data_IF_664354399359
#
_entry.id   IF_664354399359
#
_cell.length_a   1.000
_cell.length_b   1.000
_cell.length_c   1.000
_cell.angle_alpha   90.00
_cell.angle_beta   90.00
_cell.angle_gamma   90.00
#
_symmetry.space_group_name_H-M   'P 1'
#
loop_
_entity.id
_entity.type
_entity.pdbx_description
1 polymer ?
#
# COMPACT_ATOMS: atom_id res chain seq x y z
N UNK A 1 -17.32 -23.86 -16.77
CA UNK A 1 -16.17 -22.78 -17.65
C UNK A 1 -15.11 -22.98 -16.70
N UNK A 2 -13.84 -22.89 -16.59
CA UNK A 2 -12.57 -23.17 -15.15
C UNK A 2 -12.83 -21.31 -15.67
N UNK A 3 -12.45 -21.05 -13.92
CA UNK A 3 -12.67 -19.29 -13.49
C UNK A 3 -11.55 -19.38 -12.67
N UNK A 4 -10.56 -17.73 -12.93
CA UNK A 4 -9.78 -17.23 -12.21
C UNK A 4 -10.39 -16.77 -10.71
N UNK A 5 -9.40 -16.55 -9.86
CA UNK A 5 -10.29 -16.11 -8.87
C UNK A 5 -10.64 -15.07 -8.58
N UNK A 6 -10.03 -13.97 -10.06
CA UNK A 6 -11.42 -12.58 -9.88
C UNK A 6 -12.73 -13.06 -10.97
N UNK A 7 -12.83 -13.67 -11.25
CA UNK A 7 -14.13 -14.62 -11.57
C UNK A 7 -14.84 -15.34 -10.76
N UNK A 8 -14.07 -16.32 -10.01
CA UNK A 8 -14.64 -16.66 -8.85
C UNK A 8 -15.39 -15.21 -7.62
N UNK A 9 -14.98 -14.63 -7.25
CA UNK A 9 -15.21 -13.16 -6.56
C UNK A 9 -16.07 -12.61 -7.15
N UNK A 10 -15.94 -12.59 -8.52
CA UNK A 10 -17.02 -11.23 -8.94
C UNK A 10 -18.18 -11.63 -9.46
N UNK A 11 -18.58 -13.05 -9.96
CA UNK A 11 -19.70 -13.73 -10.22
C UNK A 11 -20.59 -13.86 -8.86
N UNK A 12 -20.04 -14.06 -8.05
CA UNK A 12 -20.59 -14.05 -6.50
C UNK A 12 -20.95 -12.85 -6.13
N UNK A 13 -20.57 -11.29 -6.22
CA UNK A 13 -21.20 -10.46 -6.05
C UNK A 13 -22.11 -9.19 -6.87
N UNK A 14 -21.91 -10.14 -8.33
CA UNK A 14 -23.24 -9.48 -9.55
C UNK A 14 -24.69 -10.02 -8.87
N UNK A 15 -25.33 -8.69 -8.36
CA UNK A 15 -26.77 -8.47 -8.05
C UNK A 15 -27.41 -8.51 -9.42
N UNK A 16 -26.90 -7.63 -10.36
CA UNK A 16 -27.60 -7.48 -11.61
C UNK A 16 -27.02 -7.43 -13.08
N UNK A 17 -27.73 -7.43 -13.90
CA UNK A 17 -26.51 -7.22 -14.80
C UNK A 17 -27.28 -6.64 -16.41
N UNK A 18 -26.65 -5.05 -16.87
CA UNK A 18 -27.53 -4.48 -18.16
C UNK A 18 -26.90 -5.27 -19.08
N UNK A 19 -28.27 -5.64 -20.32
CA UNK A 19 -27.85 -6.48 -21.55
C UNK A 19 -26.94 -5.53 -22.25
N UNK A 20 -25.71 -6.62 -22.57
CA UNK A 20 -24.46 -5.72 -22.99
C UNK A 20 -23.54 -4.61 -23.13
N UNK A 21 -24.10 -4.39 -21.74
CA UNK A 21 -23.79 -3.22 -20.20
C UNK A 21 -22.57 -3.81 -19.36
N UNK A 22 -22.73 -2.53 -18.30
CA UNK A 22 -22.25 -2.76 -17.10
C UNK A 22 -22.71 -3.39 -15.96
N UNK A 23 -22.22 -4.21 -14.86
CA UNK A 23 -22.75 -5.13 -14.07
C UNK A 23 -22.59 -4.35 -13.31
N UNK A 24 -24.05 -4.56 -11.98
CA UNK A 24 -24.24 -3.78 -10.64
C UNK A 24 -23.61 -5.04 -9.34
N UNK A 25 -21.99 -4.57 -8.89
CA UNK A 25 -21.53 -4.92 -8.21
C UNK A 25 -21.42 -5.08 -6.63
N UNK A 26 -21.84 -5.99 -5.87
CA UNK A 26 -22.56 -5.88 -4.26
C UNK A 26 -20.92 -5.28 -3.98
N UNK A 27 -20.83 -4.71 -2.45
CA UNK A 27 -19.71 -4.20 -2.03
C UNK A 27 -19.76 -4.46 -0.50
N UNK A 28 -19.24 -5.59 -0.07
CA UNK A 28 -19.25 -6.21 1.04
C UNK A 28 -18.47 -5.10 2.24
N UNK A 29 -17.56 -4.52 1.79
CA UNK A 29 -16.72 -3.26 2.79
C UNK A 29 -16.37 -1.84 2.42
N UNK A 30 -16.76 -1.02 2.24
CA UNK A 30 -16.81 0.39 2.52
C UNK A 30 -16.00 1.35 3.43
N UNK A 31 -14.30 1.37 3.47
CA UNK A 31 -13.62 1.79 3.82
C UNK A 31 -13.58 3.43 3.86
N UNK A 32 -13.39 4.08 4.66
CA UNK A 32 -13.42 5.75 4.43
C UNK A 32 -12.45 6.57 5.57
N UNK A 33 -12.33 7.57 5.04
CA UNK A 33 -10.99 8.46 5.69
C UNK A 33 -12.11 9.91 5.86
N UNK A 34 -11.00 10.81 6.00
CA UNK A 34 -11.44 12.25 6.35
C UNK A 34 -11.53 12.89 4.80
N UNK A 35 -10.67 12.83 4.03
CA UNK A 35 -10.15 13.14 2.81
C UNK A 35 -11.22 13.42 1.70
N UNK A 36 -11.61 11.99 1.54
CA UNK A 36 -12.44 11.40 0.19
C UNK A 36 -13.74 10.98 0.44
N UNK A 37 -14.82 10.82 1.92
CA UNK A 37 -15.62 11.01 2.19
C UNK A 37 -16.26 11.92 2.47
N UNK A 38 -16.17 13.36 2.65
CA UNK A 38 -17.03 14.70 3.43
C UNK A 38 -17.76 14.92 2.34
N UNK A 39 -17.42 15.26 0.68
CA UNK A 39 -18.29 15.46 -0.35
C UNK A 39 -19.76 14.45 -0.55
N UNK A 40 -19.03 12.87 -0.15
CA UNK A 40 -20.27 12.16 -0.56
C UNK A 40 -21.41 11.90 0.63
N UNK A 41 -20.79 12.33 2.20
CA UNK A 41 -21.89 12.80 3.01
C UNK A 41 -23.10 13.69 2.67
N UNK A 42 -22.35 14.93 2.09
CA UNK A 42 -22.75 16.28 1.75
C UNK A 42 -24.27 16.00 0.76
N UNK A 43 -23.78 15.42 -0.19
CA UNK A 43 -24.38 14.84 -1.41
C UNK A 43 -25.93 13.86 -0.68
N UNK A 44 -25.56 13.11 -0.27
CA UNK A 44 -26.39 12.08 0.29
C UNK A 44 -27.74 13.23 0.94
N UNK A 45 -27.21 14.28 1.95
CA UNK A 45 -27.82 15.21 3.14
C UNK A 45 -28.55 15.68 2.24
N UNK A 46 -28.19 16.30 1.14
CA UNK A 46 -28.93 17.49 0.54
C UNK A 46 -30.17 17.15 -0.11
N UNK A 47 -29.71 15.50 -1.07
CA UNK A 47 -30.58 14.73 -1.66
C UNK A 47 -31.32 13.99 -0.87
N UNK A 48 -31.45 14.07 0.64
CA UNK A 48 -32.05 13.44 1.55
C UNK A 48 -32.16 11.74 1.06
N UNK A 49 -31.00 11.24 0.88
CA UNK A 49 -30.92 9.86 0.62
C UNK A 49 -30.12 9.31 1.83
N UNK A 50 -30.67 8.17 2.89
CA UNK A 50 -30.19 7.69 3.94
C UNK A 50 -28.85 6.69 3.18
N UNK A 51 -27.80 6.54 4.20
CA UNK A 51 -26.51 5.70 4.16
C UNK A 51 -27.63 4.30 4.33
N UNK A 52 -27.47 3.17 3.44
CA UNK A 52 -28.15 2.10 3.33
C UNK A 52 -27.34 0.95 4.09
N UNK A 53 -26.42 0.47 4.44
CA UNK A 53 -25.76 0.11 5.01
C UNK A 53 -24.62 0.38 6.05
N UNK A 54 -24.97 1.39 7.32
CA UNK A 54 -23.73 2.04 7.76
C UNK A 54 -22.82 0.96 8.77
N UNK A 55 -23.39 -0.47 8.81
CA UNK A 55 -22.34 -1.26 9.46
C UNK A 55 -21.52 -2.01 8.88
N UNK A 56 -21.66 -1.71 7.34
CA UNK A 56 -20.83 -1.96 6.15
C UNK A 56 -19.63 -0.83 6.25
N UNK A 57 -19.61 0.03 6.63
CA UNK A 57 -18.51 1.03 6.49
C UNK A 57 -17.81 1.17 8.13
N UNK A 58 -16.82 0.96 7.57
CA UNK A 58 -15.41 1.56 8.58
C UNK A 58 -14.87 2.56 8.05
N UNK A 59 -14.50 3.59 9.45
CA UNK A 59 -13.57 4.66 9.30
C UNK A 59 -12.82 4.54 10.13
N UNK A 60 -11.61 5.50 9.80
CA UNK A 60 -10.27 5.91 10.27
C UNK A 60 -9.71 7.18 10.23
N UNK A 61 -8.96 8.03 10.79
CA UNK A 61 -8.29 9.20 10.21
C UNK A 61 -7.16 8.72 10.18
N UNK A 62 -6.45 9.02 8.70
CA UNK A 62 -4.73 8.61 8.41
C UNK A 62 -4.15 9.74 7.64
N UNK A 63 -4.76 10.25 6.88
CA UNK A 63 -3.75 10.96 5.51
C UNK A 63 -3.75 12.38 6.12
N UNK A 64 -4.47 13.12 6.65
CA UNK A 64 -4.04 14.53 7.66
C UNK A 64 -4.11 14.69 9.02
N UNK A 65 -3.26 13.70 8.90
CA UNK A 65 -3.55 13.54 10.61
C UNK A 65 -1.54 14.10 11.16
N UNK A 66 -1.60 14.12 12.49
CA UNK A 66 0.00 15.12 12.52
C UNK A 66 0.77 13.64 13.00
N UNK A 67 1.98 13.67 13.14
CA UNK A 67 2.63 12.44 13.50
C UNK A 67 3.69 12.75 14.49
N UNK A 68 3.59 14.16 15.16
CA UNK A 68 4.09 14.14 16.80
C UNK A 68 2.99 14.88 17.44
N UNK A 69 2.99 14.88 18.94
CA UNK A 69 2.33 15.17 19.81
C UNK A 69 0.84 15.12 19.10
N UNK A 70 0.36 13.73 18.54
CA UNK A 70 -1.53 13.55 18.36
C UNK A 70 -1.61 14.02 19.75
N UNK A 71 -1.53 13.29 20.74
CA UNK A 71 -2.03 14.05 22.16
C UNK A 71 -2.37 15.57 22.23
N UNK A 72 -2.19 16.01 21.69
CA UNK A 72 -2.04 17.80 21.76
C UNK A 72 -3.29 18.15 20.63
N UNK A 73 -4.04 19.33 21.19
CA UNK A 73 -5.26 19.99 19.81
C UNK A 73 -4.42 20.11 18.62
N UNK A 74 -5.21 19.19 17.10
CA UNK A 74 -4.16 20.01 16.14
C UNK A 74 -4.79 21.42 15.80
N UNK A 75 -3.08 21.62 15.59
CA UNK A 75 -3.35 23.34 15.37
C UNK A 75 -3.32 23.88 13.74
N UNK A 76 -3.12 22.79 12.80
CA UNK A 76 -3.78 22.91 11.26
C UNK A 76 -4.81 23.16 11.06
N UNK A 77 -5.88 24.39 10.66
CA UNK A 77 -7.70 24.12 10.88
C UNK A 77 -7.57 23.41 10.00
N UNK A 78 -7.19 23.49 8.82
CA UNK A 78 -7.77 22.39 7.50
C UNK A 78 -7.77 20.92 8.29
N UNK A 79 -6.60 20.34 8.90
CA UNK A 79 -6.66 18.97 9.02
C UNK A 79 -7.84 18.76 10.50
N UNK A 80 -7.76 19.86 11.23
CA UNK A 80 -8.69 19.76 12.53
C UNK A 80 -10.15 20.06 11.61
N UNK A 81 -10.58 20.79 11.32
CA UNK A 81 -11.94 21.10 10.48
C UNK A 81 -12.49 19.09 9.66
N UNK A 82 -11.72 18.72 9.00
CA UNK A 82 -11.39 17.85 8.18
C UNK A 82 -11.61 16.42 9.12
N UNK A 83 -11.42 16.24 10.03
CA UNK A 83 -10.97 15.49 11.81
C UNK A 83 -12.39 15.18 12.19
N UNK A 84 -13.09 16.21 12.75
CA UNK A 84 -14.06 16.73 13.02
C UNK A 84 -15.41 16.25 12.36
N UNK A 85 -15.37 16.92 11.07
CA UNK A 85 -16.41 16.62 9.98
C UNK A 85 -16.47 15.07 9.98
N UNK A 86 -15.47 14.48 9.53
CA UNK A 86 -15.82 13.37 9.65
C UNK A 86 -15.96 11.97 10.97
N UNK A 87 -15.58 12.68 12.37
CA UNK A 87 -16.48 12.43 13.73
C UNK A 87 -17.76 12.31 13.75
N UNK A 88 -18.32 14.02 13.21
CA UNK A 88 -19.49 14.36 12.91
C UNK A 88 -20.51 13.25 12.08
N UNK A 89 -20.19 13.03 10.88
CA UNK A 89 -20.38 12.60 9.61
C UNK A 89 -20.79 10.60 10.30
N UNK A 90 -19.58 10.11 10.84
CA UNK A 90 -19.88 8.76 11.31
C UNK A 90 -20.69 8.72 12.43
N UNK A 91 -20.88 9.84 13.79
CA UNK A 91 -21.45 9.93 14.83
C UNK A 91 -23.04 9.91 14.33
N UNK A 92 -23.36 10.94 13.33
CA UNK A 92 -24.88 10.74 12.57
C UNK A 92 -25.23 9.96 11.72
N UNK A 93 -24.63 9.14 11.45
CA UNK A 93 -24.57 7.53 10.66
C UNK A 93 -25.20 6.49 11.64
N UNK A 94 -23.96 6.44 12.61
CA UNK A 94 -23.91 5.02 13.30
C UNK A 94 -23.11 4.46 12.60
N UNK A 95 -21.69 4.63 12.08
CA UNK A 95 -20.60 4.66 11.67
C UNK A 95 -19.59 4.02 12.49
N UNK A 96 -19.17 2.65 11.94
CA UNK A 96 -17.79 2.49 12.77
C UNK A 96 -16.57 3.41 12.64
N UNK A 97 -16.12 4.40 13.78
CA UNK A 97 -15.36 5.26 13.57
C UNK A 97 -13.64 4.67 14.58
N UNK A 98 -12.54 4.77 14.24
CA UNK A 98 -11.60 4.40 14.64
C UNK A 98 -10.88 5.86 14.74
N UNK A 99 -11.39 6.66 15.16
CA UNK A 99 -10.52 8.47 15.39
C UNK A 99 -8.95 8.27 16.29
N UNK A 100 -8.40 9.43 15.79
CA UNK A 100 -6.83 9.44 16.10
C UNK A 100 -6.53 9.10 17.39
N UNK A 101 -7.46 8.84 18.60
CA UNK A 101 -6.87 9.13 19.98
C UNK A 101 -7.00 7.49 20.39
N UNK A 102 -8.02 6.43 19.25
CA UNK A 102 -8.45 4.68 19.54
C UNK A 102 -6.97 4.23 19.35
N UNK A 103 -7.04 3.01 20.11
CA UNK A 103 -5.53 2.08 20.43
C UNK A 103 -6.34 1.25 18.70
N UNK A 104 -6.71 1.36 17.75
CA UNK A 104 -6.68 0.85 16.66
C UNK A 104 -6.83 1.99 15.74
N UNK A 105 -6.64 2.70 15.77
CA UNK A 105 -6.40 4.24 14.61
C UNK A 105 -5.37 3.24 14.06
N UNK A 106 -5.12 4.13 12.57
CA UNK A 106 -4.38 3.48 11.92
C UNK A 106 -4.46 4.47 10.37
N UNK A 107 -3.41 4.00 9.38
CA UNK A 107 -3.60 4.18 7.68
C UNK A 107 -4.95 2.77 7.73
N UNK A 108 -5.41 3.38 6.78
CA UNK A 108 -7.36 2.29 6.41
C UNK A 108 -6.80 1.29 5.79
N UNK A 109 -5.45 1.08 5.16
CA UNK A 109 -5.19 -0.31 4.53
C UNK A 109 -3.89 -1.03 5.15
N UNK A 110 -3.81 -0.74 6.67
CA UNK A 110 -2.84 -1.14 7.72
C UNK A 110 -3.59 -1.48 8.60
N UNK A 111 -4.85 -0.51 9.24
CA UNK A 111 -5.75 -1.37 10.34
C UNK A 111 -7.12 -2.35 10.08
N UNK A 112 -7.60 -2.25 8.65
CA UNK A 112 -8.33 -3.35 8.53
C UNK A 112 -7.53 -4.29 8.33
N UNK A 113 -6.81 -4.57 7.69
CA UNK A 113 -6.34 -6.04 7.72
C UNK A 113 -5.57 -6.58 9.12
N UNK A 114 -4.89 -5.79 9.83
CA UNK A 114 -4.69 -6.06 11.53
C UNK A 114 -5.68 -6.45 12.35
N UNK A 115 -7.00 -5.99 12.14
CA UNK A 115 -8.24 -5.84 12.73
C UNK A 115 -9.09 -7.16 12.22
N UNK A 116 -9.06 -7.57 10.82
CA UNK A 116 -9.66 -8.54 10.11
C UNK A 116 -11.01 -8.28 9.44
N UNK A 117 -10.87 -7.27 9.46
CA UNK A 117 -11.93 -6.28 8.43
C UNK A 117 -11.90 -6.93 7.25
N UNK A 118 -10.74 -6.95 6.47
CA UNK A 118 -10.37 -7.34 5.61
C UNK A 118 -10.02 -8.90 5.63
N UNK A 119 -11.15 -9.63 4.23
CA UNK A 119 -11.18 -11.24 4.14
C UNK A 119 -11.30 -11.55 2.95
N UNK A 120 -11.08 -13.23 2.51
CA UNK A 120 -10.84 -13.48 1.34
C UNK A 120 -12.50 -13.49 0.51
N UNK A 121 -12.28 -13.83 -0.48
CA UNK A 121 -13.29 -13.19 -1.25
C UNK A 121 -14.58 -11.91 -0.96
N UNK A 122 -13.98 -11.41 -0.40
CA UNK A 122 -14.72 -10.10 -0.65
C UNK A 122 -14.65 -9.05 -1.58
N UNK A 123 -15.38 -8.35 -1.48
CA UNK A 123 -15.72 -7.15 -2.33
C UNK A 123 -15.22 -5.39 -1.48
N UNK A 124 -14.48 -4.87 -1.53
CA UNK A 124 -14.24 -3.80 -0.70
C UNK A 124 -13.49 -2.61 -1.79
N UNK A 125 -13.79 -1.39 -1.14
CA UNK A 125 -13.66 -0.49 -1.61
C UNK A 125 -13.12 1.16 -1.01
N UNK A 126 -12.85 1.89 -1.40
CA UNK A 126 -12.53 2.80 -0.72
C UNK A 126 -11.74 4.41 -1.18
N UNK A 127 -12.36 5.43 -1.21
CA UNK A 127 -11.38 6.81 -1.66
C UNK A 127 -9.96 6.97 -2.06
N UNK A 128 -9.43 5.64 -2.04
CA UNK A 128 -8.01 6.02 -2.15
C UNK A 128 -7.41 4.62 -2.86
N UNK A 129 -6.83 4.77 -3.86
CA UNK A 129 -5.98 4.22 -4.95
C UNK A 129 -5.33 2.67 -4.70
N UNK A 130 -4.77 2.82 -2.99
CA UNK A 130 -4.51 1.85 -2.44
C UNK A 130 -5.02 0.65 -1.83
N UNK A 131 -6.35 0.93 -2.28
CA UNK A 131 -7.22 -0.07 -1.46
C UNK A 131 -7.04 -1.21 -1.95
N UNK A 132 -6.24 -1.59 -3.41
CA UNK A 132 -5.30 -2.85 -3.73
C UNK A 132 -4.24 -3.43 -3.04
N UNK A 133 -3.93 -3.16 -1.58
CA UNK A 133 -3.24 -3.85 -0.42
C UNK A 133 -4.44 -4.84 -0.59
N UNK A 134 -6.09 -4.73 -0.18
CA UNK A 134 -6.78 -5.38 0.40
C UNK A 134 -6.72 -7.41 -0.27
N UNK A 135 -6.73 -6.81 -1.65
CA UNK A 135 -6.45 -7.69 -2.35
C UNK A 135 -5.53 -9.57 -1.99
N UNK A 136 -4.60 -9.21 -1.21
CA UNK A 136 -3.39 -9.99 -0.62
C UNK A 136 -4.27 -10.72 -0.42
N UNK A 137 -5.47 -10.88 0.27
CA UNK A 137 -6.27 -11.76 0.91
C UNK A 137 -7.05 -12.54 -0.03
N UNK A 138 -6.70 -12.44 -1.49
CA UNK A 138 -8.11 -12.68 -2.45
C UNK A 138 -8.75 -12.38 -2.43
N UNK A 139 -9.34 -10.72 -2.11
CA UNK A 139 -10.20 -10.04 -2.58
C UNK A 139 -10.61 -9.31 -3.29
N UNK A 140 -11.59 -8.75 -4.02
CA UNK A 140 -11.60 -7.92 -5.16
C UNK A 140 -11.33 -6.54 -4.33
N UNK A 141 -9.99 -5.93 -4.72
CA UNK A 141 -10.51 -4.36 -3.56
C UNK A 141 -9.87 -3.54 -4.53
N UNK A 142 -10.44 -2.25 -4.86
CA UNK A 142 -10.44 -0.89 -5.90
C UNK A 142 -10.83 0.44 -5.08
N UNK A 143 -9.86 1.42 -5.57
CA UNK A 143 -10.26 2.82 -5.37
C UNK A 143 -11.37 3.30 -6.28
N UNK A 144 -12.13 3.79 -5.77
CA UNK A 144 -13.11 4.64 -6.06
C UNK A 144 -13.53 5.90 -6.26
N UNK A 145 -14.15 7.18 -6.53
CA UNK A 145 -14.17 8.40 -6.84
C UNK A 145 -14.79 8.71 -6.15
N UNK A 146 -15.11 10.14 -5.64
CA UNK A 146 -16.10 10.84 -4.71
C UNK A 146 -17.78 9.96 -4.61
N UNK A 147 -18.12 10.67 -6.64
CA UNK A 147 -19.59 9.99 -6.33
C UNK A 147 -19.49 8.56 -6.70
N UNK A 148 -18.95 7.76 -6.64
CA UNK A 148 -18.47 6.15 -6.36
C UNK A 148 -18.95 6.05 -4.97
N UNK A 149 -18.23 7.07 -4.02
CA UNK A 149 -18.29 7.13 -2.61
C UNK A 149 -19.88 6.89 -2.06
N UNK A 150 -20.32 8.16 -2.59
CA UNK A 150 -21.91 8.73 -2.87
C UNK A 150 -22.94 7.35 -3.38
N UNK A 151 -22.53 6.49 -3.56
CA UNK A 151 -23.06 5.47 -4.43
C UNK A 151 -23.22 4.38 -3.59
N UNK A 152 -22.06 4.08 -3.08
CA UNK A 152 -22.23 3.09 -2.59
C UNK A 152 -22.92 2.92 -0.97
N UNK A 153 -22.15 4.33 -0.27
CA UNK A 153 -23.77 4.71 0.52
C UNK A 153 -24.85 4.77 0.52
N UNK A 154 -25.61 5.12 -0.51
CA UNK A 154 -26.33 4.72 -0.86
C UNK A 154 -27.24 3.80 -1.35
N UNK A 155 -26.46 2.61 -1.96
CA UNK A 155 -26.85 1.74 -2.48
C UNK A 155 -26.26 0.29 -2.05
N UNK A 156 -24.92 0.42 -1.40
CA UNK A 156 -24.04 -0.89 -0.94
C UNK A 156 -23.33 -1.28 -2.28
N UNK A 157 -23.65 -0.58 -3.64
CA UNK A 157 -23.32 -1.58 -5.34
C UNK A 157 -22.63 -0.30 -6.22
N UNK A 158 -22.03 -0.74 -6.94
CA UNK A 158 -21.43 0.01 -8.07
C UNK A 158 -21.61 -0.21 -9.25
N UNK A 159 -22.00 0.32 -9.81
CA UNK A 159 -22.31 0.00 -11.63
C UNK A 159 -21.21 0.34 -12.32
N UNK A 160 -20.32 -0.87 -12.72
CA UNK A 160 -19.15 -1.06 -13.07
C UNK A 160 -19.10 -2.18 -14.29
N UNK A 161 -18.23 -1.91 -15.40
CA UNK A 161 -17.77 -2.82 -16.55
C UNK A 161 -16.46 -3.95 -15.70
N UNK A 162 -16.98 -4.75 -15.86
CA UNK A 162 -16.06 -6.21 -15.36
C UNK A 162 -14.27 -5.93 -15.95
N UNK A 163 -13.30 -5.93 -15.57
CA UNK A 163 -12.40 -5.85 -15.87
C UNK A 163 -11.44 -6.72 -16.60
N UNK A 164 -10.70 -6.54 -17.56
CA UNK A 164 -9.71 -7.61 -18.16
C UNK A 164 -8.95 -8.58 -16.87
N UNK A 165 -8.89 -9.62 -17.02
CA UNK A 165 -7.56 -10.56 -15.97
C UNK A 165 -6.46 -10.34 -16.65
N UNK A 166 -5.42 -9.84 -15.83
CA UNK A 166 -3.85 -10.15 -16.01
C UNK A 166 -3.42 -11.02 -15.12
N UNK A 167 -2.36 -11.86 -15.48
CA UNK A 167 -1.40 -12.38 -14.46
C UNK A 167 -0.02 -12.57 -14.58
N UNK A 168 0.50 -12.06 -13.69
CA UNK A 168 2.09 -12.36 -13.28
C UNK A 168 2.24 -13.25 -12.20
N UNK A 169 3.19 -14.09 -13.18
CA UNK A 169 3.83 -15.34 -12.36
C UNK A 169 5.61 -14.81 -12.70
N UNK A 170 5.97 -15.20 -11.23
CA UNK A 170 6.95 -15.03 -10.73
C UNK A 170 7.78 -16.45 -10.23
N UNK A 171 8.36 -17.15 -10.43
CA UNK A 171 8.93 -18.55 -10.22
C UNK A 171 10.61 -18.35 -9.75
N UNK A 172 11.08 -19.37 -8.95
CA UNK A 172 12.24 -19.41 -8.90
C UNK A 172 12.45 -19.28 -7.36
N UNK A 173 13.98 -18.88 -6.82
CA UNK A 173 14.51 -18.65 -5.29
C UNK A 173 14.77 -17.13 -5.66
N UNK A 174 14.38 -16.25 -4.67
CA UNK A 174 14.38 -14.46 -4.77
C UNK A 174 16.33 -14.60 -3.66
N UNK A 175 17.12 -13.90 -4.83
CA UNK A 175 18.82 -13.76 -4.22
C UNK A 175 18.24 -12.89 -3.00
N UNK A 176 19.10 -13.32 -2.44
CA UNK A 176 19.66 -12.68 -1.18
C UNK A 176 19.69 -10.59 -0.80
N UNK A 177 19.01 -10.65 0.36
CA UNK A 177 18.51 -9.22 0.24
C UNK A 177 17.27 -8.26 -0.81
N UNK A 178 16.92 -9.31 -1.69
CA UNK A 178 15.25 -8.92 -1.64
C UNK A 178 14.66 -8.88 -1.11
N UNK A 179 13.78 -8.17 -1.41
CA UNK A 179 12.36 -7.53 -0.51
C UNK A 179 11.05 -8.04 -1.55
N UNK A 180 9.94 -8.24 -0.85
CA UNK A 180 8.41 -7.77 -1.56
C UNK A 180 8.25 -6.53 -2.47
N UNK A 181 9.22 -5.71 -1.92
CA UNK A 181 9.41 -3.91 -2.32
C UNK A 181 10.36 -4.07 -4.04
N UNK A 182 10.94 -4.72 -3.78
CA UNK A 182 11.77 -4.78 -5.13
C UNK A 182 11.55 -5.76 -5.59
N UNK A 183 10.58 -6.79 -5.83
CA UNK A 183 9.92 -7.61 -6.48
C UNK A 183 9.48 -6.76 -7.45
N UNK A 184 8.16 -6.01 -6.49
CA UNK A 184 6.97 -5.26 -7.98
C UNK A 184 7.82 -4.28 -8.64
N UNK A 185 8.76 -3.53 -7.50
CA UNK A 185 9.46 -2.66 -8.45
C UNK A 185 9.73 -2.92 -9.57
N UNK A 186 10.84 -4.13 -9.41
CA UNK A 186 11.63 -4.81 -10.84
C UNK A 186 10.52 -4.97 -11.97
N UNK A 187 9.20 -5.43 -11.14
CA UNK A 187 8.12 -6.05 -12.03
C UNK A 187 7.39 -4.87 -13.04
N UNK A 188 7.05 -3.63 -12.52
CA UNK A 188 6.56 -2.49 -13.05
C UNK A 188 8.05 -2.03 -13.56
N UNK A 189 9.09 -2.00 -13.35
CA UNK A 189 10.12 -1.17 -14.64
C UNK A 189 10.51 -2.28 -15.89
N UNK A 190 9.70 -3.83 -16.00
CA UNK A 190 9.82 -4.66 -16.42
C UNK A 190 8.37 -4.21 -17.61
N UNK A 191 7.20 -4.26 -17.07
CA UNK A 191 6.31 -4.00 -17.79
C UNK A 191 5.45 -3.09 -18.12
N UNK A 192 6.52 -1.96 -17.30
CA UNK A 192 5.61 -0.26 -17.26
C UNK A 192 4.45 0.25 -16.95
N UNK A 193 4.69 1.53 -16.09
CA UNK A 193 3.31 1.99 -15.36
C UNK A 193 1.53 2.36 -16.21
N UNK A 194 1.56 1.89 -17.64
CA UNK A 194 0.27 1.63 -17.96
C UNK A 194 -0.05 -0.11 -18.48
N UNK A 195 0.73 -0.76 -18.23
CA UNK A 195 0.34 -2.50 -18.75
C UNK A 195 -0.76 -3.27 -17.50
N UNK A 196 -1.00 -2.73 -16.60
CA UNK A 196 -2.22 -3.14 -16.27
C UNK A 196 -3.70 -2.36 -16.27
N UNK A 197 -3.42 -1.42 -17.47
CA UNK A 197 -4.95 -0.36 -17.68
C UNK A 197 -5.74 -1.17 -18.07
N UNK A 198 -6.79 -1.32 -17.66
CA UNK A 198 -8.10 -2.16 -18.03
C UNK A 198 -8.12 -3.51 -17.19
N UNK A 199 -6.82 -3.94 -16.37
CA UNK A 199 -7.25 -5.02 -15.63
C UNK A 199 -7.35 -5.24 -14.50
N UNK A 200 -7.57 -6.47 -13.75
CA UNK A 200 -7.25 -6.47 -12.26
C UNK A 200 -6.01 -7.61 -12.57
N UNK A 201 -5.27 -7.71 -11.88
CA UNK A 201 -4.24 -8.13 -11.66
C UNK A 201 -3.67 -9.35 -10.96
N UNK A 202 -3.92 -10.75 -10.83
CA UNK A 202 -3.74 -12.10 -10.21
C UNK A 202 -1.90 -12.21 -10.42
N UNK A 203 -1.73 -12.15 -9.18
CA UNK A 203 0.00 -12.74 -8.58
C UNK A 203 -0.26 -13.89 -8.07
N UNK A 204 1.12 -15.31 -8.71
CA UNK A 204 0.93 -16.51 -9.17
C UNK A 204 2.92 -16.83 -8.93
N UNK A 205 2.46 -18.23 -8.65
CA UNK A 205 4.10 -18.59 -8.76
C UNK A 205 4.86 -18.50 -6.74
N UNK A 206 5.20 -19.44 -6.71
CA UNK A 206 5.91 -19.42 -5.53
C UNK A 206 6.70 -18.47 -4.59
N UNK A 207 7.04 -17.71 -5.79
CA UNK A 207 7.41 -16.08 -4.87
C UNK A 207 6.33 -15.50 -4.18
N UNK A 208 5.27 -15.69 -4.46
CA UNK A 208 4.10 -14.60 -3.89
C UNK A 208 3.64 -16.03 -3.07
N UNK A 209 3.68 -17.17 -2.90
CA UNK A 209 3.11 -17.63 -2.07
C UNK A 209 3.99 -18.30 -0.95
N UNK A 210 5.23 -18.44 -0.94
CA UNK A 210 6.21 -18.10 0.06
C UNK A 210 6.35 -16.66 0.60
N UNK A 211 5.51 -15.48 0.27
CA UNK A 211 5.21 -14.25 0.91
C UNK A 211 4.50 -14.50 2.25
N UNK A 212 5.44 -13.57 2.89
CA UNK A 212 4.45 -13.00 4.16
C UNK A 212 3.40 -12.12 3.89
N UNK A 213 2.14 -12.20 4.36
CA UNK A 213 1.08 -11.28 4.44
C UNK A 213 1.58 -9.76 4.01
N UNK A 214 2.26 -9.60 4.87
CA UNK A 214 3.08 -8.25 4.77
C UNK A 214 3.88 -7.92 3.25
N UNK A 215 4.22 -9.06 2.79
CA UNK A 215 5.34 -8.75 1.55
C UNK A 215 4.02 -8.92 0.32
N UNK A 216 2.73 -9.59 1.22
CA UNK A 216 1.32 -9.77 -0.52
C UNK A 216 0.92 -8.24 -0.47
N UNK A 217 0.94 -7.73 0.73
CA UNK A 217 0.06 -6.32 0.94
C UNK A 217 0.94 -5.67 0.18
N UNK A 218 2.32 -5.61 0.45
CA UNK A 218 3.71 -4.29 -0.54
C UNK A 218 2.72 -4.99 -1.73
N UNK A 219 2.91 -6.05 -2.47
CA UNK A 219 2.87 -5.87 -3.77
C UNK A 219 1.53 -5.81 -4.46
N UNK A 220 0.36 -6.10 -3.57
CA UNK A 220 -1.14 -6.01 -3.99
C UNK A 220 -1.38 -4.65 -4.40
N UNK A 221 -0.32 -3.82 -3.12
CA UNK A 221 -0.64 -2.20 -2.86
C UNK A 221 -0.02 -1.43 -3.98
N UNK A 222 1.12 -1.98 -4.55
CA UNK A 222 1.91 -0.95 -5.97
C UNK A 222 1.20 -1.56 -7.35
N UNK A 223 0.65 -2.47 -7.38
CA UNK A 223 -0.24 -2.81 -8.19
C UNK A 223 -1.15 -1.75 -9.58
N UNK A 224 -1.16 -0.41 -8.31
CA UNK A 224 -2.11 0.27 -9.40
C UNK A 224 -0.90 1.13 -10.10
N UNK A 225 0.01 1.37 -9.20
CA UNK A 225 1.29 2.10 -9.99
C UNK A 225 1.66 1.76 -11.42
N UNK A 226 0.84 0.15 -11.81
CA UNK A 226 1.57 -0.05 -13.43
C UNK A 226 0.02 -0.24 -14.02
N UNK A 227 -0.81 1.04 -13.49
CA UNK A 227 -2.01 1.39 -14.05
C UNK A 227 -3.45 -0.05 -13.73
N UNK A 228 -3.13 -0.98 -13.07
CA UNK A 228 -3.99 -2.17 -12.63
C UNK A 228 -5.31 -1.39 -12.08
N UNK A 229 -6.04 -2.41 -12.14
CA UNK A 229 -7.22 -1.98 -11.26
C UNK A 229 -7.19 -2.04 -9.79
N UNK A 230 -6.73 -3.44 -9.83
CA UNK A 230 -6.26 -4.17 -8.59
C UNK A 230 -5.46 -5.42 -8.70
N UNK A 231 -4.60 -5.46 -7.25
CA UNK A 231 -3.93 -6.82 -7.35
C UNK A 231 -4.63 -7.60 -6.75
N UNK A 232 -4.49 -8.60 -7.13
CA UNK A 232 -5.04 -10.24 -6.08
C UNK A 232 -3.54 -11.72 -5.63
N UNK A 233 -3.76 -11.63 -4.53
CA UNK A 233 -2.94 -12.85 -4.29
C UNK A 233 -3.99 -14.36 -3.76
N UNK A 234 -4.38 -15.32 -4.29
CA UNK A 234 -4.90 -15.94 -3.76
C UNK A 234 -4.69 -16.63 -2.69
N UNK A 235 -5.87 -16.41 -1.53
CA UNK A 235 -5.46 -17.30 -0.27
C UNK A 235 -4.75 -18.58 -0.27
N UNK A 236 -3.94 -18.86 0.44
CA UNK A 236 -3.95 -20.20 1.45
C UNK A 236 -3.74 -20.31 2.88
N UNK A 237 -2.78 -20.70 3.74
CA UNK A 237 -2.70 -21.26 5.12
C UNK A 237 -2.03 -20.35 5.42
N UNK A 238 -1.24 -18.94 4.58
CA UNK A 238 -1.10 -18.09 5.70
C UNK A 238 -1.75 -16.74 5.36
N UNK A 239 -2.90 -17.14 4.88
CA UNK A 239 -3.39 -16.09 4.77
C UNK A 239 -4.31 -16.31 6.02
N UNK A 240 -4.91 -17.34 5.99
CA UNK A 240 -5.80 -18.08 7.19
C UNK A 240 -5.63 -17.83 8.57
N UNK A 241 -4.39 -18.25 8.58
CA UNK A 241 -3.48 -18.22 9.75
C UNK A 241 -3.36 -16.30 10.16
N UNK A 242 -3.17 -15.46 9.32
CA UNK A 242 -2.87 -14.36 9.30
C UNK A 242 -4.35 -13.80 10.03
N UNK A 243 -5.57 -14.23 9.19
CA UNK A 243 -6.72 -13.53 9.64
C UNK A 243 -7.78 -14.20 11.12
N UNK A 244 -7.24 -15.68 11.59
CA UNK A 244 -7.06 -15.94 12.48
C UNK A 244 -7.70 -15.34 14.37
N UNK A 245 -8.08 -15.21 14.66
CA UNK A 245 -8.27 -14.87 16.19
C UNK A 245 -8.11 -13.00 16.02
N UNK A 246 -8.12 -12.47 14.60
CA UNK A 246 -8.38 -11.11 14.61
C UNK A 246 -9.69 -10.62 15.15
N UNK A 247 -9.59 -9.30 15.66
CA UNK A 247 -10.78 -9.12 16.26
C UNK A 247 -12.49 -9.26 15.81
N UNK A 248 -12.23 -8.67 14.23
CA UNK A 248 -13.22 -8.70 13.22
C UNK A 248 -13.44 -9.86 12.44
N UNK A 249 -12.82 -10.83 12.35
CA UNK A 249 -12.23 -12.18 12.04
C UNK A 249 -13.50 -12.90 12.24
N UNK A 250 -14.50 -14.25 11.57
CA UNK A 250 -15.02 -15.17 11.97
C UNK A 250 -14.62 -15.85 13.51
N UNK A 251 -15.39 -16.27 13.86
CA UNK A 251 -15.03 -16.80 15.50
C UNK A 251 -15.47 -18.37 14.85
N UNK A 252 -14.95 -19.42 15.61
CA UNK A 252 -14.86 -20.79 16.16
C UNK A 252 -15.01 -21.76 14.88
N UNK A 253 -16.50 -22.06 14.84
CA UNK A 253 -17.31 -23.04 13.72
C UNK A 253 -17.49 -22.04 12.47
N UNK A 254 -17.29 -20.83 12.59
CA UNK A 254 -17.81 -19.85 11.42
C UNK A 254 -16.21 -19.48 10.92
N UNK A 255 -15.61 -19.94 11.33
CA UNK A 255 -14.12 -19.30 11.32
C UNK A 255 -13.80 -20.99 10.30
N UNK A 256 -13.91 -21.91 10.56
CA UNK A 256 -13.84 -23.05 10.00
C UNK A 256 -14.12 -23.03 8.39
N UNK A 257 -15.82 -22.48 8.80
CA UNK A 257 -16.62 -22.83 7.64
C UNK A 257 -16.36 -21.86 6.57
N UNK A 258 -16.04 -20.35 6.98
CA UNK A 258 -14.91 -19.55 5.98
C UNK A 258 -13.96 -20.32 5.07
N UNK A 259 -12.84 -20.89 6.12
CA UNK A 259 -11.60 -21.11 5.63
C UNK A 259 -11.90 -22.52 4.30
N UNK A 260 -12.86 -23.46 4.71
CA UNK A 260 -13.91 -24.00 3.41
C UNK A 260 -13.73 -23.43 2.14
N UNK A 261 -14.88 -22.16 2.40
CA UNK A 261 -14.95 -21.38 1.42
C UNK A 261 -13.90 -20.81 1.29
N UNK A 262 -12.97 -20.49 1.30
CA UNK A 262 -11.79 -19.96 1.22
C UNK A 262 -10.93 -20.21 0.32
N UNK A 263 -10.95 -21.45 0.58
CA UNK A 263 -10.08 -22.84 -0.08
C UNK A 263 -10.85 -23.05 -1.61
N UNK A 264 -11.74 -22.65 -1.96
CA UNK A 264 -12.30 -22.99 -3.19
C UNK A 264 -12.05 -21.57 -4.13
N UNK A 265 -11.78 -20.57 -3.75
CA UNK A 265 -11.11 -19.54 -4.09
C UNK A 265 -9.95 -19.24 -5.58
N UNK A 266 -9.12 -20.09 -4.75
CA UNK A 266 -8.06 -20.04 -5.72
C UNK A 266 -8.37 -20.52 -7.39
N UNK A 267 -7.60 -20.10 -8.53
CA UNK A 267 -7.67 -19.89 -9.50
C UNK A 267 -7.96 -21.48 -10.31
N UNK A 268 -8.54 -21.88 -11.13
CA UNK A 268 -9.04 -23.41 -11.71
C UNK A 268 -7.47 -23.64 -12.19
N UNK A 269 -7.06 -24.83 -12.09
CA UNK A 269 -6.34 -25.39 -13.12
C UNK A 269 -6.88 -25.54 -14.45
N UNK A 270 -6.32 -24.32 -15.64
CA UNK A 270 -6.03 -24.63 -17.11
C UNK A 270 -7.15 -23.31 -16.87
N UNK A 271 -7.75 -22.24 -16.17
CA UNK A 271 -8.18 -20.88 -16.22
C UNK A 271 -7.33 -20.19 -17.51
N UNK A 272 -7.80 -19.83 -18.02
CA UNK A 272 -7.02 -18.51 -19.02
C UNK A 272 -7.46 -16.91 -18.60
N UNK A 273 -6.50 -16.30 -18.59
CA UNK A 273 -6.03 -14.55 -18.70
C UNK A 273 -5.84 -14.11 -20.13
N UNK A 274 -6.58 -12.65 -19.86
CA UNK A 274 -6.43 -11.93 -21.27
C UNK A 274 -5.24 -11.53 -21.49
N UNK A 275 -4.17 -11.78 -20.10
CA UNK A 275 -2.90 -11.34 -20.09
C UNK A 275 -2.32 -12.27 -19.63
N UNK A 276 -0.57 -12.57 -19.80
CA UNK A 276 0.26 -12.84 -18.87
C UNK A 276 1.30 -12.76 -18.94
N UNK A 277 2.48 -12.04 -17.89
CA UNK A 277 3.76 -12.10 -17.71
C UNK A 277 4.28 -13.11 -17.30
N UNK A 278 5.82 -13.23 -17.22
CA UNK A 278 6.62 -14.55 -16.45
C UNK A 278 7.82 -14.18 -16.28
N UNK A 279 8.02 -14.11 -14.66
CA UNK A 279 9.77 -13.86 -14.59
C UNK A 279 10.01 -14.63 -13.79
N UNK A 280 11.53 -14.74 -13.59
CA UNK A 280 12.50 -15.66 -13.11
C UNK A 280 12.58 -15.02 -11.59
N UNK A 281 13.01 -15.55 -10.14
CA UNK A 281 13.13 -15.00 -9.27
C UNK A 281 14.75 -14.49 -9.69
N UNK A 282 15.42 -15.16 -9.97
CA UNK A 282 17.06 -15.18 -9.74
C UNK A 282 17.47 -13.34 -10.58
N UNK A 283 16.42 -13.34 -11.40
CA UNK A 283 16.96 -11.75 -11.93
C UNK A 283 16.74 -11.03 -11.51
N UNK A 284 15.97 -10.74 -10.28
CA UNK A 284 15.46 -9.88 -8.74
C UNK A 284 16.85 -9.50 -8.41
N UNK A 285 16.97 -8.27 -8.24
CA UNK A 285 18.03 -8.19 -7.57
C UNK A 285 17.15 -6.75 -6.47
N UNK A 286 17.79 -5.90 -5.68
CA UNK A 286 17.39 -5.08 -4.61
C UNK A 286 17.38 -3.66 -5.73
N UNK A 287 15.98 -3.16 -5.39
CA UNK A 287 15.95 -1.66 -6.83
C UNK A 287 15.72 -0.26 -6.04
N UNK A 288 15.76 0.36 -6.29
CA UNK A 288 15.74 1.63 -6.34
C UNK A 288 15.32 2.43 -8.05
N UNK A 289 14.67 3.35 -7.49
CA UNK A 289 14.04 4.54 -8.86
C UNK A 289 15.22 5.70 -9.13
N UNK A 290 15.13 5.74 -10.20
CA UNK A 290 16.08 6.85 -10.43
C UNK A 290 15.19 8.32 -11.58
N UNK A 291 14.23 7.48 -11.27
CA UNK A 291 13.24 9.00 -11.69
C UNK A 291 12.06 9.45 -10.90
N UNK A 292 10.88 10.09 -11.63
CA UNK A 292 9.23 10.46 -10.99
C UNK A 292 8.61 9.28 -11.21
N UNK A 293 8.46 8.43 -11.32
CA UNK A 293 7.60 7.34 -11.38
C UNK A 293 7.96 6.12 -10.95
N UNK A 294 7.41 4.76 -10.58
CA UNK A 294 8.02 3.20 -10.20
C UNK A 294 8.08 2.87 -11.36
N UNK A 295 8.13 2.79 -12.71
CA UNK A 295 8.48 2.64 -13.50
C UNK A 295 9.87 2.42 -13.87
N UNK A 296 10.42 3.49 -13.62
CA UNK A 296 11.56 4.32 -13.98
C UNK A 296 12.59 3.67 -12.50
N UNK A 297 12.66 2.15 -12.37
CA UNK A 297 13.14 1.30 -11.52
C UNK A 297 14.62 0.51 -12.02
N UNK A 298 15.81 0.67 -11.42
CA UNK A 298 16.82 0.26 -11.49
C UNK A 298 17.50 -0.89 -10.63
N UNK A 299 18.05 -1.91 -10.70
CA UNK A 299 18.88 -2.55 -9.68
C UNK A 299 20.00 -1.45 -9.42
N UNK A 300 19.59 -1.42 -7.71
CA UNK A 300 21.11 -0.74 -7.21
C UNK A 300 22.39 -1.13 -7.77
N UNK A 301 22.74 -1.68 -8.13
CA UNK A 301 24.20 -2.53 -8.38
C UNK A 301 24.05 -1.54 -10.03
N UNK A 302 23.07 -0.88 -10.85
CA UNK A 302 23.11 -1.00 -12.04
C UNK A 302 23.18 0.60 -12.22
N UNK A 303 23.23 1.14 -13.62
CA UNK A 303 23.19 2.56 -13.88
C UNK A 303 21.41 2.86 -14.90
N UNK A 304 21.62 4.17 -14.73
CA UNK A 304 20.63 5.13 -15.24
C UNK A 304 20.42 4.65 -17.08
N UNK A 305 19.83 4.24 -17.39
CA UNK A 305 19.66 4.00 -18.97
C UNK A 305 19.29 4.81 -20.12
N UNK A 306 20.24 4.92 -20.97
CA UNK A 306 19.66 5.39 -22.32
C UNK A 306 18.69 5.57 -22.74
N UNK A 307 17.67 6.53 -23.15
CA UNK A 307 16.22 6.64 -23.49
C UNK A 307 16.29 7.81 -24.60
N UNK A 308 15.60 7.92 -25.71
CA UNK A 308 14.76 9.14 -26.24
C UNK A 308 13.81 10.21 -25.84
N UNK A 309 13.00 8.92 -24.89
CA UNK A 309 11.79 9.52 -24.38
C UNK A 309 11.82 10.67 -23.66
N UNK A 310 11.57 11.45 -23.86
CA UNK A 310 11.05 12.86 -23.75
C UNK A 310 10.83 12.80 -22.07
N UNK A 311 10.14 11.94 -21.76
CA UNK A 311 9.68 11.90 -20.34
C UNK A 311 10.89 11.54 -19.53
N UNK A 312 11.80 10.63 -19.70
CA UNK A 312 13.05 10.07 -19.27
C UNK A 312 14.05 11.85 -18.76
N UNK A 313 13.84 12.38 -19.95
CA UNK A 313 14.88 13.18 -19.91
C UNK A 313 14.23 14.74 -19.01
N UNK A 314 12.77 14.94 -18.66
CA UNK A 314 12.38 15.49 -18.13
C UNK A 314 12.90 15.09 -16.37
N UNK A 315 12.56 14.16 -16.12
CA UNK A 315 12.46 13.14 -14.94
C UNK A 315 13.67 13.18 -14.43
N UNK A 316 14.98 13.11 -15.20
CA UNK A 316 16.22 13.36 -14.83
C UNK A 316 16.51 14.24 -14.82
N UNK A 317 16.34 15.59 -15.39
CA UNK A 317 16.23 16.94 -15.05
C UNK A 317 15.28 17.11 -13.58
N UNK A 318 14.25 17.08 -13.57
CA UNK A 318 13.88 17.02 -12.27
C UNK A 318 15.13 16.61 -10.86
N UNK A 319 15.65 15.06 -11.19
CA UNK A 319 15.83 14.18 -10.11
C UNK A 319 18.23 15.05 -9.96
N UNK A 320 18.28 15.68 -10.88
CA UNK A 320 19.55 15.92 -11.20
C UNK A 320 20.59 15.36 -11.51
N UNK A 321 20.28 14.34 -12.20
CA UNK A 321 20.55 12.72 -12.30
C UNK A 321 21.01 12.72 -14.01
N UNK A 322 22.16 11.75 -14.51
CA UNK A 322 22.71 11.65 -16.32
C UNK A 322 22.77 10.41 -16.31
N UNK A 323 22.14 10.13 -17.55
CA UNK A 323 22.14 9.00 -18.14
C UNK A 323 23.74 7.97 -17.89
N UNK A 324 23.80 6.81 -17.75
CA UNK A 324 24.81 6.77 -17.71
C UNK A 324 25.43 6.06 -16.05
N UNK A 325 24.59 7.13 -15.29
CA UNK A 325 25.36 7.58 -14.13
C UNK A 325 24.84 6.45 -12.68
N UNK A 326 25.58 5.92 -12.01
CA UNK A 326 25.57 4.57 -10.92
C UNK A 326 24.97 5.86 -10.11
N UNK A 327 23.63 5.51 -9.10
CA UNK A 327 23.49 5.98 -7.90
C UNK A 327 24.43 5.68 -6.68
N UNK A 328 24.74 4.75 -6.75
CA UNK A 328 25.88 4.10 -5.60
C UNK A 328 26.67 5.33 -5.41
N UNK A 329 26.88 5.13 -3.60
CA UNK A 329 27.58 6.52 -3.58
C UNK A 329 26.36 7.77 -3.83
N UNK A 330 25.80 7.69 -4.15
CA UNK A 330 24.88 9.32 -3.99
C UNK A 330 25.04 9.86 -2.45
N UNK A 331 25.18 10.86 -2.36
CA UNK A 331 24.84 11.03 -0.47
C UNK A 331 23.05 12.01 -0.47
N UNK A 332 22.37 11.30 0.37
CA UNK A 332 21.23 11.23 0.58
C UNK A 332 21.00 12.26 1.86
N UNK A 333 20.13 12.99 1.90
CA UNK A 333 19.81 14.08 3.28
C UNK A 333 18.19 13.18 4.17
N UNK A 334 17.33 12.95 3.43
CA UNK A 334 16.58 12.01 3.91
C UNK A 334 16.18 10.56 4.17
N UNK A 335 15.82 9.98 4.89
CA UNK A 335 15.36 8.38 4.45
C UNK A 335 14.03 8.54 5.29
N UNK A 336 12.62 7.63 4.69
CA UNK A 336 11.38 7.73 5.20
C UNK A 336 11.11 6.02 5.27
N UNK A 337 10.88 5.83 6.13
CA UNK A 337 9.86 3.85 6.37
C UNK A 337 8.92 4.47 6.71
N UNK A 338 7.58 4.34 5.61
CA UNK A 338 6.67 4.65 6.32
C UNK A 338 5.45 3.62 5.18
N UNK A 339 4.35 4.74 5.34
CA UNK A 339 3.63 4.52 4.00
C UNK A 339 2.48 3.10 4.09
N UNK A 340 1.25 3.24 3.73
CA UNK A 340 0.53 2.22 3.62
C UNK A 340 1.24 0.63 2.96
N UNK A 341 2.45 1.11 1.97
CA UNK A 341 3.04 -0.06 1.93
C UNK A 341 4.53 -0.85 2.19
N UNK A 342 5.10 -0.03 3.33
CA UNK A 342 5.52 -0.51 4.10
C UNK A 342 5.94 -0.07 5.25
N UNK A 343 4.70 0.03 6.21
CA UNK A 343 4.53 0.71 7.67
C UNK A 343 3.97 -0.37 8.58
N UNK A 344 4.32 -1.85 8.43
CA UNK A 344 3.89 -2.79 9.37
C UNK A 344 4.84 -3.63 9.83
N UNK A 345 4.73 -4.16 11.21
CA UNK A 345 6.00 -4.53 12.16
C UNK A 345 7.18 -5.37 11.23
N UNK A 346 6.76 -6.09 10.33
CA UNK A 346 7.85 -7.00 9.84
C UNK A 346 9.22 -5.94 8.86
N UNK A 347 8.13 -5.01 8.28
CA UNK A 347 9.41 -3.46 7.73
C UNK A 347 9.81 -3.28 8.60
N UNK A 348 9.75 -3.20 10.20
CA UNK A 348 10.59 -2.10 11.24
C UNK A 348 11.47 -3.64 11.85
N UNK A 349 10.98 -4.38 12.08
CA UNK A 349 11.75 -5.53 12.00
C UNK A 349 13.09 -5.81 11.23
N UNK A 350 12.86 -5.69 9.91
CA UNK A 350 14.11 -5.83 9.00
C UNK A 350 14.79 -4.32 9.37
N UNK A 351 14.60 -3.52 9.18
CA UNK A 351 14.67 -2.15 9.56
C UNK A 351 15.82 -2.40 10.79
N UNK A 352 14.67 -2.62 11.93
CA UNK A 352 16.00 -2.76 12.98
C UNK A 352 16.82 -3.67 13.29
N UNK A 353 17.03 -5.13 12.06
CA UNK A 353 17.57 -6.10 12.70
C UNK A 353 19.02 -5.11 11.94
N UNK A 354 18.81 -4.67 10.77
CA UNK A 354 20.17 -4.12 9.74
C UNK A 354 21.07 -3.19 10.68
N UNK A 355 19.83 -2.63 11.13
CA UNK A 355 20.80 -0.65 12.26
C UNK A 355 21.26 -1.19 13.67
N UNK A 356 20.10 -2.55 14.24
CA UNK A 356 21.00 -2.63 15.45
C UNK A 356 22.77 -2.91 15.61
N UNK A 357 22.89 -1.66 16.91
CA UNK A 357 24.78 -1.67 16.96
C UNK A 357 25.63 -0.25 16.09
N UNK A 358 24.35 0.02 15.45
CA UNK A 358 25.25 1.04 13.77
C UNK A 358 24.54 2.58 14.39
N UNK A 359 24.76 3.47 14.13
CA UNK A 359 24.41 4.91 14.40
C UNK A 359 24.26 5.07 12.60
N UNK A 360 23.06 6.47 12.44
CA UNK A 360 23.01 6.79 10.99
C UNK A 360 23.70 7.85 10.76
N UNK A 361 24.16 8.17 9.64
CA UNK A 361 24.90 9.29 9.31
C UNK A 361 24.42 9.97 9.91
N UNK A 362 25.39 11.36 10.42
CA UNK A 362 25.43 12.82 10.82
C UNK A 362 24.81 13.85 10.18
N UNK A 363 24.41 13.57 8.92
CA UNK A 363 23.70 14.10 7.15
C UNK A 363 22.63 13.50 7.15
N UNK A 364 21.87 13.05 7.80
CA UNK A 364 20.85 11.93 7.05
C UNK A 364 19.66 12.47 8.36
N UNK A 365 18.54 13.33 8.27
CA UNK A 365 17.09 12.65 9.38
C UNK A 365 16.45 11.53 8.50
N UNK A 366 16.15 10.83 9.35
CA UNK A 366 15.60 9.63 9.32
C UNK A 366 14.31 9.09 10.03
N UNK A 367 13.33 9.45 9.38
CA UNK A 367 11.41 9.01 9.74
C UNK A 367 11.35 7.88 9.98
N UNK A 368 10.94 7.10 10.88
CA UNK A 368 10.09 5.89 11.15
C UNK A 368 8.64 6.17 11.19
N UNK A 369 7.79 5.89 10.46
CA UNK A 369 6.25 6.06 10.81
C UNK A 369 5.41 4.76 10.61
N UNK A 370 5.23 4.42 11.70
CA UNK A 370 4.19 3.25 12.18
C UNK A 370 2.99 3.12 11.16
N UNK A 371 2.55 2.40 10.55
CA UNK A 371 1.25 2.57 9.64
C UNK A 371 -0.14 2.20 10.46
N UNK A 372 -0.25 2.12 12.11
CA UNK A 372 -1.33 1.84 12.93
C UNK A 372 -0.68 2.12 14.47
N UNK A 373 -1.55 2.57 15.66
CA UNK A 373 -1.22 2.14 16.74
C UNK A 373 -0.97 1.20 17.29
N UNK A 374 -1.41 -0.39 16.82
CA UNK A 374 -1.05 -1.72 16.85
C UNK A 374 0.72 -2.06 16.42
N UNK A 375 0.62 -1.37 15.59
CA UNK A 375 2.25 -1.29 15.02
C UNK A 375 3.13 -0.49 15.97
N UNK A 376 2.88 0.68 16.47
CA UNK A 376 3.08 1.31 17.56
C UNK A 376 3.48 0.61 18.50
N UNK A 377 3.04 0.30 18.95
CA UNK A 377 2.73 -0.65 20.15
C UNK A 377 3.78 -1.88 19.88
N UNK A 378 3.68 -2.26 19.23
CA UNK A 378 4.53 -4.13 18.41
C UNK A 378 5.92 -3.54 18.33
N UNK A 379 6.26 -1.95 18.10
CA UNK A 379 7.70 -1.72 18.10
C UNK A 379 8.35 -1.59 19.47
N UNK A 380 6.81 -0.60 20.21
CA UNK A 380 7.41 -0.75 21.50
C UNK A 380 7.85 -2.05 22.46
N UNK A 381 7.16 -2.64 22.43
CA UNK A 381 6.68 -4.11 23.24
C UNK A 381 8.13 -5.39 22.41
N UNK A 382 8.53 -5.06 21.15
CA UNK A 382 9.68 -5.77 20.80
C UNK A 382 10.73 -5.01 21.40
N UNK A 383 11.16 -3.83 21.83
CA UNK A 383 11.90 -2.99 22.13
C UNK A 383 13.14 -2.53 20.73
N UNK A 384 11.98 -2.54 20.25
CA UNK A 384 12.60 -2.00 18.33
C UNK A 384 13.04 -0.81 18.73
N UNK A 385 11.93 0.13 19.33
CA UNK A 385 12.21 1.90 19.76
C UNK A 385 13.31 2.05 20.01
N UNK A 386 14.28 1.04 21.20
CA UNK A 386 15.48 1.45 21.76
C UNK A 386 16.07 1.35 20.67
N UNK A 387 16.14 0.31 19.71
CA UNK A 387 17.09 0.12 18.52
C UNK A 387 17.22 1.20 17.74
N UNK A 388 16.14 1.96 17.50
CA UNK A 388 16.04 2.63 16.59
C UNK A 388 16.89 4.21 17.04
N UNK A 389 15.77 4.49 18.41
CA UNK A 389 16.55 6.05 18.98
C UNK A 389 17.43 5.64 19.43
N UNK A 390 18.76 4.62 19.49
CA UNK A 390 19.89 4.70 20.03
C UNK A 390 20.55 4.69 18.87
N UNK A 391 20.27 4.45 17.46
CA UNK A 391 20.83 4.71 16.49
C UNK A 391 20.53 5.84 15.69
N UNK A 392 19.39 6.43 16.22
CA UNK A 392 19.62 8.29 16.10
C UNK A 392 18.09 8.38 14.83
N UNK A 393 17.52 8.10 14.64
CA UNK A 393 16.23 7.51 13.93
C UNK A 393 14.74 8.31 14.95
N UNK A 394 13.75 9.12 14.15
CA UNK A 394 12.95 9.76 14.64
C UNK A 394 11.87 8.74 14.35
N UNK A 395 11.53 7.79 15.61
CA UNK A 395 10.32 7.39 15.37
C UNK A 395 8.95 8.31 16.07
N UNK A 396 8.38 8.21 14.83
CA UNK A 396 6.76 8.96 14.82
C UNK A 396 5.91 8.00 15.19
N UNK A 397 4.92 9.44 15.16
CA UNK A 397 3.36 8.56 15.27
C UNK A 397 2.59 8.04 14.33
N UNK A 398 1.63 7.01 14.31
CA UNK A 398 1.38 6.66 13.09
C UNK A 398 0.52 7.76 11.85
N UNK A 399 0.47 7.55 10.70
CA UNK A 399 0.01 8.36 9.51
C UNK A 399 0.63 8.12 8.61
N UNK A 400 -0.20 8.81 7.29
CA UNK A 400 0.57 9.03 6.12
C UNK A 400 1.96 9.51 5.85
N UNK A 401 1.68 10.60 6.62
CA UNK A 401 3.51 11.34 6.90
C UNK A 401 3.87 11.61 5.69
N UNK A 402 5.25 11.45 5.69
CA UNK A 402 5.74 12.05 3.78
C UNK A 402 5.36 11.48 2.87
N UNK A 403 4.42 10.29 3.22
CA UNK A 403 4.27 9.54 2.10
C UNK A 403 3.34 10.17 0.86
N UNK A 404 2.24 11.48 1.71
CA UNK A 404 1.40 12.25 0.63
C UNK A 404 1.87 13.74 1.48
N UNK A 405 2.54 14.38 2.19
CA UNK A 405 2.78 15.18 2.56
C UNK A 405 1.72 16.47 2.67
N UNK A 406 0.79 15.90 3.39
CA UNK A 406 -0.32 16.94 3.28
C UNK A 406 -0.28 17.52 4.75
N UNK A 407 0.89 16.98 5.33
CA UNK A 407 1.11 17.47 7.24
C UNK A 407 2.30 18.04 6.91
N UNK A 408 3.04 18.27 8.33
CA UNK A 408 4.34 19.19 8.50
C UNK A 408 5.50 18.24 8.03
N UNK A 409 5.36 17.04 7.74
CA UNK A 409 6.24 16.18 7.61
C UNK A 409 6.43 16.47 5.83
N UNK A 410 7.04 17.01 5.72
CA UNK A 410 7.59 17.69 4.14
C UNK A 410 9.31 17.38 4.13
N UNK A 411 9.60 16.74 3.33
CA UNK A 411 10.93 16.88 2.56
C UNK A 411 11.19 18.36 1.65
N UNK A 412 12.43 18.70 2.25
CA UNK A 412 12.70 19.89 1.97
C UNK A 412 13.18 20.15 0.13
N UNK A 413 13.07 21.60 -0.66
CA UNK A 413 13.38 21.67 -2.13
C UNK A 413 14.47 21.31 -2.32
N UNK A 414 14.90 20.45 -3.20
CA UNK A 414 16.23 20.34 -3.41
C UNK A 414 16.95 18.96 -3.12
N UNK A 415 16.33 18.64 -1.96
CA UNK A 415 16.90 17.10 -0.56
C UNK A 415 16.37 16.37 -1.26
N UNK A 416 17.37 14.69 -1.47
CA UNK A 416 16.96 13.62 -1.57
C UNK A 416 16.51 12.99 -0.33
N UNK A 417 15.29 12.32 -0.42
CA UNK A 417 14.77 11.09 0.21
C UNK A 417 14.77 10.13 -0.53
N UNK A 418 15.47 8.83 0.27
CA UNK A 418 15.14 7.35 0.50
C UNK A 418 14.09 7.20 0.75
N UNK A 419 12.44 6.92 -0.08
CA UNK A 419 11.34 6.33 0.67
C UNK A 419 10.91 4.63 0.73
N UNK A 420 10.38 4.62 1.55
CA UNK A 420 9.58 3.09 1.22
C UNK A 420 8.16 3.34 0.81
N UNK A 421 7.85 4.60 0.66
CA UNK A 421 6.27 4.78 -0.15
C UNK A 421 6.10 4.58 -1.63
N UNK A 422 5.29 4.49 -2.19
CA UNK A 422 4.27 3.73 -3.42
C UNK A 422 4.86 4.54 -4.46
N UNK A 423 4.99 5.96 -4.33
CA UNK A 423 5.08 7.01 -5.50
C UNK A 423 5.93 8.30 -5.08
N UNK A 424 6.35 8.70 -6.17
CA UNK A 424 7.82 9.19 -6.38
C UNK A 424 7.68 10.27 -6.97
N UNK A 425 6.37 10.92 -7.97
CA UNK A 425 6.45 11.64 -8.87
C UNK A 425 6.85 13.47 -8.52
N UNK A 426 7.21 14.11 -9.18
CA UNK A 426 7.30 15.54 -8.59
C UNK A 426 6.73 16.09 -7.52
N UNK A 427 6.95 16.61 -6.36
CA UNK A 427 6.87 17.22 -5.21
C UNK A 427 5.99 16.32 -4.52
N UNK A 428 6.33 15.14 -4.39
CA UNK A 428 4.97 14.42 -3.62
C UNK A 428 5.67 14.19 -2.34
N UNK A 429 6.55 14.36 -1.67
CA UNK A 429 6.72 14.21 -0.33
C UNK A 429 7.15 15.92 0.51
N UNK A 430 6.64 16.50 -0.73
CA UNK A 430 7.02 18.27 -0.52
C UNK A 430 7.59 19.14 -1.81
N UNK A 431 7.20 20.30 -2.10
CA UNK A 431 7.33 20.69 -3.22
C UNK A 431 8.47 20.44 -3.48
N UNK A 432 9.74 20.19 -4.81
CA UNK A 432 10.55 20.03 -5.52
C UNK A 432 11.54 19.12 -4.48
N UNK A 433 10.73 18.48 -3.88
CA UNK A 433 11.79 17.14 -3.40
C UNK A 433 12.15 16.07 -4.53
N UNK A 434 13.25 15.73 -3.96
CA UNK A 434 13.69 14.13 -4.90
C UNK A 434 13.52 13.01 -4.30
N UNK A 435 12.66 11.88 -4.32
CA UNK A 435 12.37 10.79 -3.94
C UNK A 435 12.83 9.79 -4.68
N UNK A 436 13.57 8.93 -4.02
CA UNK A 436 13.81 7.28 -4.50
C UNK A 436 13.15 6.46 -4.10
N UNK A 437 12.50 5.69 -4.61
CA UNK A 437 11.53 4.63 -3.76
C UNK A 437 12.91 3.27 -3.86
N UNK A 438 12.53 2.64 -2.86
CA UNK A 438 13.43 1.49 -2.02
C UNK A 438 12.76 0.65 -1.27
N UNK A 439 13.59 -0.16 -0.88
CA UNK A 439 12.86 -1.27 0.41
C UNK A 439 13.27 -0.56 1.62
N UNK A 440 12.70 -1.39 2.65
CA UNK A 440 13.28 -1.07 4.31
C UNK A 440 14.46 -1.48 4.05
N UNK A 441 14.35 -1.98 3.70
CA UNK A 441 16.25 -2.94 4.00
C UNK A 441 17.34 -1.52 3.51
N UNK A 442 16.97 -1.63 1.90
CA UNK A 442 17.54 -0.04 1.56
C UNK A 442 17.48 0.94 2.04
N UNK A 443 16.80 1.23 2.39
CA UNK A 443 16.44 2.64 3.32
C UNK A 443 16.91 2.65 4.12
N UNK A 444 16.82 1.67 5.24
CA UNK A 444 17.75 1.37 6.25
C UNK A 444 19.16 1.20 6.27
N UNK A 445 20.07 0.61 5.49
CA UNK A 445 20.99 0.96 4.87
C UNK A 445 21.72 2.33 4.82
N UNK A 446 20.88 2.76 3.52
CA UNK A 446 20.76 4.48 3.63
C UNK A 446 21.45 5.13 4.16
N UNK A 447 20.29 5.09 5.56
CA UNK A 447 20.32 5.54 6.43
C UNK A 447 21.42 5.97 7.28
N UNK A 448 21.90 4.70 7.72
CA UNK A 448 23.27 4.39 8.17
C UNK A 448 24.53 4.94 7.42
N UNK A 449 24.41 4.87 6.34
CA UNK A 449 25.85 4.82 5.20
C UNK A 449 25.82 6.82 4.90
N UNK A 450 24.79 7.16 5.12
CA UNK A 450 24.62 8.22 4.47
C UNK A 450 24.49 8.38 2.90
N UNK A 451 24.32 7.56 2.17
CA UNK A 451 24.34 7.48 0.99
C UNK A 451 23.94 6.23 0.35
N UNK A 452 23.10 6.07 -0.94
CA UNK A 452 22.66 4.86 -1.60
C UNK A 452 24.33 3.53 -1.55
N UNK A 453 23.79 2.24 -1.18
CA UNK A 453 24.80 1.40 -0.85
C UNK A 453 24.61 0.11 -2.13
N UNK A 454 25.07 -0.96 -2.43
CA UNK A 454 24.88 -1.46 -2.94
C UNK A 454 24.89 -2.88 -1.49
N UNK A 455 23.88 -2.76 -1.14
CA UNK A 455 23.78 -3.91 0.44
C UNK A 455 23.90 -5.19 -0.04
N UNK A 456 23.32 -6.00 -1.37
CA UNK A 456 24.25 -7.37 -1.21
C UNK A 456 25.96 -7.47 -1.25
N UNK A 457 26.47 -5.97 -0.85
CA UNK A 457 27.92 -6.68 -0.61
C UNK A 457 28.31 -6.42 1.10
N UNK A 458 26.95 -6.20 1.43
CA UNK A 458 27.28 -6.40 2.79
C UNK A 458 26.33 -7.62 3.46
N UNK A 459 25.79 -8.63 2.74
CA UNK A 459 24.88 -9.29 3.10
C UNK A 459 25.76 -10.86 3.29
N UNK A 460 27.35 -10.56 2.88
CA UNK A 460 27.44 -12.23 2.55
C UNK A 460 28.40 -12.53 4.26
#
# INVERSE_FOLDING_TARGET
>A
MKKTLFDKVWDTHIVDSIKNGPQILYIDKHLIHEVTSPQAFKELEERKIPIFRPQQIVATADHNTPTLNQHLPIQDKLSKKQLEQLSSNCTKNNILLFELSHKYNGIVHVMAPELGITQPGMTIVCGDSHTSTHGAFGAIAFGIGTSQVAQVFASQCLLLTKPKSLRITVSGTLNKGVLPKDVILYIISKVGTNAGTGYFCEYAGNVFENMSMEGRMTVCNMSIEMGARGGMIAPDETTFEYVKGRKFAPKESAFDQKVAYWKTLPTDVGATFDKEYFFEAEDIEPMITYGTNPGMGIKVSGTIPTSEDISLKKSLKYMDFKVGESLINKPINYVFIGSCTNSRIEDFRIAANYIKGKQKAKNVTAWLVPGSKQVEAQIVNEGLKTVFETAGFELRQPGCSACLAMNDDKIPQGEYCVSTSNRNFEGRQGQGSRTILASPLIAAATAIEGKIIDITKQLN
#
